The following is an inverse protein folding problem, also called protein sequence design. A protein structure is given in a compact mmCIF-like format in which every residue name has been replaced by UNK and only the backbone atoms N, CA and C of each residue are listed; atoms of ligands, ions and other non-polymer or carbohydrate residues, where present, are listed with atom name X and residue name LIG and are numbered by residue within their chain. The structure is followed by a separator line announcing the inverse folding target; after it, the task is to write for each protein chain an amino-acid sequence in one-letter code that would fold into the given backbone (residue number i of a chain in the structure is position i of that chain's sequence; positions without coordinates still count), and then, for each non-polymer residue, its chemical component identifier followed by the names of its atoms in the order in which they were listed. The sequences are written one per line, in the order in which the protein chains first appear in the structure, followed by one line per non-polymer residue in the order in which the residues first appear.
data_IF_810122307981
#
_entry.id   IF_810122307981
#
_cell.length_a   1.000
_cell.length_b   1.000
_cell.length_c   1.000
_cell.angle_alpha   90.00
_cell.angle_beta   90.00
_cell.angle_gamma   90.00
#
_symmetry.space_group_name_H-M   'P 1'
#
loop_
_entity.id
_entity.type
_entity.pdbx_description
1 polymer ?
#
# COMPACT_ATOMS: atom_id res chain seq x y z
N UNK A 1 50.71 -19.50 -23.38
CA UNK A 1 50.15 -18.51 -23.25
C UNK A 1 48.64 -17.98 -23.85
N UNK A 2 47.69 -19.20 -24.85
CA UNK A 2 46.43 -18.74 -24.85
C UNK A 2 45.75 -19.49 -23.85
N UNK A 3 45.76 -20.30 -23.20
CA UNK A 3 45.02 -21.02 -22.09
C UNK A 3 44.81 -19.99 -20.41
N UNK A 4 45.81 -19.54 -20.52
CA UNK A 4 46.35 -18.48 -19.24
C UNK A 4 45.38 -17.30 -19.42
N UNK A 5 44.88 -16.45 -20.59
CA UNK A 5 44.31 -15.78 -20.83
C UNK A 5 42.78 -15.82 -20.87
N UNK A 6 42.41 -16.90 -21.21
CA UNK A 6 40.82 -17.19 -21.32
C UNK A 6 40.57 -17.59 -19.44
N UNK A 7 41.15 -18.20 -18.69
CA UNK A 7 40.98 -18.10 -17.63
C UNK A 7 41.12 -16.87 -16.51
N UNK A 8 41.57 -15.88 -17.29
CA UNK A 8 41.63 -14.65 -16.15
C UNK A 8 40.60 -13.68 -16.61
N UNK A 9 40.27 -13.80 -17.89
CA UNK A 9 39.07 -12.97 -17.97
C UNK A 9 37.42 -14.08 -17.57
N UNK A 10 37.58 -15.22 -17.39
CA UNK A 10 36.69 -16.03 -16.91
C UNK A 10 36.73 -15.18 -15.08
N UNK A 11 37.47 -15.34 -14.59
CA UNK A 11 38.02 -14.79 -13.49
C UNK A 11 37.36 -13.11 -13.16
N UNK A 12 37.79 -12.36 -13.78
CA UNK A 12 37.17 -10.96 -14.15
C UNK A 12 35.62 -10.96 -14.19
N UNK A 13 35.34 -11.52 -15.07
CA UNK A 13 33.82 -11.59 -15.19
C UNK A 13 32.70 -11.96 -14.11
N UNK A 14 33.26 -13.44 -13.28
CA UNK A 14 33.25 -13.54 -12.05
C UNK A 14 33.23 -12.33 -11.34
N UNK A 15 34.12 -11.72 -10.71
CA UNK A 15 34.32 -10.64 -9.84
C UNK A 15 33.37 -9.52 -10.18
N UNK A 16 32.75 -9.26 -11.41
CA UNK A 16 32.13 -8.62 -11.91
C UNK A 16 30.07 -8.40 -11.49
N UNK A 17 30.38 -9.67 -10.96
CA UNK A 17 28.73 -10.01 -10.57
C UNK A 17 28.53 -10.36 -8.99
N UNK A 18 29.82 -10.07 -8.49
CA UNK A 18 29.98 -10.18 -7.25
C UNK A 18 30.20 -8.77 -6.30
N UNK A 19 29.58 -8.02 -6.73
CA UNK A 19 29.64 -6.62 -5.96
C UNK A 19 27.99 -6.68 -5.03
N UNK A 20 28.78 -6.64 -3.85
CA UNK A 20 27.32 -6.45 -2.71
C UNK A 20 26.16 -5.26 -3.16
N UNK A 21 25.15 -5.97 -3.29
CA UNK A 21 24.28 -4.40 -3.58
C UNK A 21 24.27 -3.54 -2.41
N UNK A 22 24.40 -1.99 -3.24
CA UNK A 22 24.40 -1.26 -1.58
C UNK A 22 23.02 -1.93 -0.61
N UNK A 23 23.11 -1.95 0.71
CA UNK A 23 22.25 -2.13 1.21
C UNK A 23 20.76 -0.76 1.21
N UNK A 24 19.42 -1.74 0.90
CA UNK A 24 18.48 -0.82 0.58
C UNK A 24 18.04 -0.14 1.70
N UNK A 25 17.74 1.20 0.99
CA UNK A 25 17.25 2.25 2.00
C UNK A 25 16.31 1.97 2.65
N UNK A 26 16.26 2.04 4.19
CA UNK A 26 14.65 1.61 5.07
C UNK A 26 14.93 2.98 5.16
N UNK A 27 13.49 3.91 4.68
CA UNK A 27 13.07 5.00 4.68
C UNK A 27 12.27 5.33 6.02
N UNK A 28 12.07 3.98 6.53
CA UNK A 28 10.58 4.15 7.55
C UNK A 28 11.41 3.07 8.76
N UNK A 29 13.04 3.29 8.87
CA UNK A 29 13.17 2.53 10.20
C UNK A 29 13.31 3.33 11.62
N UNK A 30 12.55 4.27 11.62
CA UNK A 30 12.34 4.90 12.97
C UNK A 30 10.89 5.55 13.03
N UNK A 31 10.43 5.70 14.24
CA UNK A 31 8.72 6.59 14.80
C UNK A 31 9.34 8.01 14.10
N UNK A 32 8.38 8.60 13.96
CA UNK A 32 8.42 9.97 13.42
C UNK A 32 7.28 10.40 12.09
N UNK A 33 8.40 11.00 11.51
CA UNK A 33 7.78 11.67 10.14
C UNK A 33 8.95 11.53 9.14
N UNK A 34 8.34 11.47 7.86
CA UNK A 34 9.28 11.39 6.66
C UNK A 34 8.35 12.21 5.55
N UNK A 35 9.11 12.60 4.35
CA UNK A 35 8.55 13.54 3.60
C UNK A 35 9.07 13.53 2.35
N UNK A 36 7.86 13.62 1.34
CA UNK A 36 7.73 13.45 0.06
C UNK A 36 8.30 14.58 -0.83
N UNK A 37 8.23 14.28 -1.90
CA UNK A 37 9.38 15.35 -2.48
C UNK A 37 8.51 16.61 -3.06
N UNK A 38 7.13 16.61 -2.95
CA UNK A 38 5.94 17.68 -2.95
C UNK A 38 6.13 18.22 -1.92
N UNK A 39 6.52 17.87 -0.81
CA UNK A 39 6.59 18.82 0.78
C UNK A 39 5.57 17.98 1.74
N UNK A 40 4.60 16.70 0.89
CA UNK A 40 3.87 15.73 1.79
C UNK A 40 4.40 15.24 3.08
N UNK A 41 3.78 14.97 3.92
CA UNK A 41 4.53 14.63 5.45
C UNK A 41 3.18 13.43 5.58
N UNK A 42 4.86 12.81 5.93
CA UNK A 42 3.76 11.17 6.38
C UNK A 42 4.41 10.76 7.52
N UNK A 43 3.32 10.39 8.29
CA UNK A 43 3.31 9.65 9.70
C UNK A 43 3.86 8.53 9.56
N UNK A 44 5.29 8.18 10.87
CA UNK A 44 5.32 6.16 10.75
C UNK A 44 5.36 6.19 12.11
N UNK A 45 4.25 4.86 12.34
CA UNK A 45 4.56 4.30 13.79
C UNK A 45 4.39 2.92 13.38
N UNK A 46 5.08 2.32 15.11
CA UNK A 46 5.31 0.78 14.54
C UNK A 46 6.97 0.14 14.12
N UNK A 47 7.74 1.04 13.58
CA UNK A 47 9.05 0.72 13.19
C UNK A 47 9.83 -0.19 13.77
N UNK A 48 9.75 -0.46 14.93
CA UNK A 48 10.30 -1.46 15.49
C UNK A 48 9.51 -2.45 15.51
N UNK A 49 8.32 -2.73 14.67
CA UNK A 49 7.13 -3.88 15.17
C UNK A 49 7.31 -4.45 13.67
N UNK A 50 6.62 -5.44 13.46
CA UNK A 50 6.32 -6.93 12.43
C UNK A 50 5.37 -6.11 11.13
N UNK A 51 4.75 -5.03 11.74
CA UNK A 51 4.35 -3.72 10.69
C UNK A 51 4.41 -2.45 11.01
N UNK A 52 4.33 -1.65 10.03
CA UNK A 52 4.80 -0.72 9.82
C UNK A 52 3.05 0.27 9.59
N UNK A 53 2.80 1.81 9.71
CA UNK A 53 1.38 2.17 9.45
C UNK A 53 2.20 3.87 8.92
N UNK A 54 2.05 3.64 7.43
CA UNK A 54 2.81 5.22 7.30
C UNK A 54 1.48 5.65 6.88
N UNK A 55 0.46 6.63 7.22
CA UNK A 55 -0.08 7.54 6.51
C UNK A 55 0.38 9.02 6.70
N UNK A 56 -0.84 9.72 5.72
CA UNK A 56 -0.25 11.57 5.53
C UNK A 56 -0.58 12.54 7.17
N UNK A 57 0.61 13.17 7.54
CA UNK A 57 0.50 13.10 8.97
C UNK A 57 -0.86 14.69 9.06
N UNK A 58 -1.79 14.90 8.07
CA UNK A 58 -3.30 15.33 7.88
C UNK A 58 -4.06 14.81 7.65
N UNK A 59 -3.84 13.39 8.14
CA UNK A 59 -5.31 12.36 8.41
C UNK A 59 -5.44 12.53 9.85
N UNK A 60 -7.00 12.73 9.76
CA UNK A 60 -7.65 12.73 10.83
C UNK A 60 -8.32 11.02 11.39
N UNK A 61 -8.48 10.77 10.43
CA UNK A 61 -9.40 9.36 10.72
C UNK A 61 -8.75 7.79 10.63
N UNK A 62 -7.52 8.04 9.75
CA UNK A 62 -6.54 6.93 9.26
C UNK A 62 -5.50 7.26 9.97
N UNK A 63 -4.97 7.90 10.65
CA UNK A 63 -4.00 7.78 11.68
C UNK A 63 -3.79 6.74 12.72
N UNK A 64 -2.75 6.23 13.21
CA UNK A 64 -2.46 5.21 13.66
C UNK A 64 -3.04 5.76 15.07
N UNK A 65 -3.11 6.29 15.34
CA UNK A 65 -3.45 6.71 16.90
C UNK A 65 -5.50 7.33 16.80
N UNK A 66 -6.05 7.15 15.82
CA UNK A 66 -7.25 7.36 15.14
C UNK A 66 -7.97 6.71 15.99
N UNK A 67 -8.79 7.42 16.39
CA UNK A 67 -10.36 6.67 16.97
C UNK A 67 -11.38 5.74 15.75
N UNK A 68 -11.62 4.18 16.14
CA UNK A 68 -12.04 3.69 15.54
C UNK A 68 -13.89 4.26 15.43
N UNK A 69 -14.36 5.13 16.48
CA UNK A 69 -15.43 5.16 16.57
C UNK A 69 -16.14 5.78 15.17
N UNK A 70 -17.40 5.11 15.10
CA UNK A 70 -18.11 6.01 13.82
C UNK A 70 -18.93 7.05 14.65
N UNK A 71 -19.62 7.64 13.84
CA UNK A 71 -20.58 8.73 14.13
C UNK A 71 -21.63 9.07 13.35
N UNK A 72 -22.84 9.47 13.56
CA UNK A 72 -23.86 9.82 12.56
C UNK A 72 -23.72 11.51 11.81
N UNK A 73 -24.18 11.44 11.31
CA UNK A 73 -24.17 12.83 10.89
C UNK A 73 -24.95 14.40 11.61
N UNK A 74 -25.61 13.63 13.20
CA UNK A 74 -26.22 14.30 13.67
C UNK A 74 -25.23 14.25 14.93
N UNK A 75 -23.84 13.51 14.75
CA UNK A 75 -23.35 13.76 15.74
C UNK A 75 -23.41 12.36 16.78
N UNK A 76 -24.05 12.11 16.74
CA UNK A 76 -24.67 10.88 17.96
C UNK A 76 -23.31 9.36 17.23
N UNK A 77 -22.94 8.76 18.18
CA UNK A 77 -21.72 7.80 17.83
C UNK A 77 -22.29 6.67 18.21
N UNK A 78 -21.61 6.04 17.21
CA UNK A 78 -22.35 4.24 17.06
C UNK A 78 -21.73 3.77 18.39
N UNK A 79 -22.75 3.08 19.14
CA UNK A 79 -22.46 2.28 20.37
C UNK A 79 -22.14 0.79 20.67
N UNK A 80 -23.06 0.40 19.97
CA UNK A 80 -23.69 -1.09 19.64
C UNK A 80 -22.68 -1.93 18.52
N UNK A 81 -22.67 -3.23 18.84
CA UNK A 81 -21.73 -4.09 17.87
C UNK A 81 -22.45 -4.92 16.68
N UNK A 82 -24.09 -4.58 16.85
CA UNK A 82 -24.93 -4.48 15.78
C UNK A 82 -25.09 -3.45 14.91
N UNK A 83 -25.15 -2.22 15.52
CA UNK A 83 -25.02 -0.88 14.62
C UNK A 83 -23.47 -1.07 13.72
N UNK A 84 -22.55 -1.67 14.12
CA UNK A 84 -21.23 -1.27 13.26
C UNK A 84 -21.39 -2.72 12.31
N UNK A 85 -22.08 -3.37 12.51
CA UNK A 85 -22.09 -4.99 11.86
C UNK A 85 -23.20 -4.42 10.94
N UNK A 86 -24.12 -3.08 10.62
CA UNK A 86 -25.11 -2.60 9.56
C UNK A 86 -24.23 -2.18 8.53
N UNK A 87 -22.74 -1.19 9.20
CA UNK A 87 -21.69 -0.84 8.23
C UNK A 87 -21.47 -1.45 7.22
N UNK A 88 -21.26 -1.53 5.81
CA UNK A 88 -21.22 -2.47 4.63
C UNK A 88 -20.90 -1.27 3.74
N UNK A 89 -19.24 -1.61 3.62
CA UNK A 89 -18.87 -1.11 2.12
C UNK A 89 -17.57 -2.13 1.39
N UNK A 90 -17.77 -2.35 0.06
CA UNK A 90 -16.86 -2.16 -0.84
C UNK A 90 -15.72 -1.66 -1.87
N UNK A 91 -15.05 -2.06 -2.43
CA UNK A 91 -14.12 -1.20 -3.43
C UNK A 91 -14.99 -1.46 -4.71
N UNK A 92 -15.83 -0.30 -5.27
CA UNK A 92 -16.85 -0.75 -6.13
C UNK A 92 -16.14 -0.92 -7.43
N UNK A 93 -14.73 -0.44 -7.79
CA UNK A 93 -14.04 -0.73 -8.61
C UNK A 93 -12.92 -1.57 -8.36
N UNK A 94 -12.92 -2.79 -8.62
CA UNK A 94 -11.94 -3.40 -8.30
C UNK A 94 -11.02 -3.57 -9.36
N UNK A 95 -11.29 -3.62 -10.59
CA UNK A 95 -10.28 -2.98 -12.01
C UNK A 95 -9.26 -2.14 -11.93
N UNK A 96 -10.23 -0.63 -11.39
CA UNK A 96 -9.40 0.13 -11.34
C UNK A 96 -8.29 -0.03 -9.84
N UNK A 97 -9.14 -0.71 -8.65
CA UNK A 97 -8.16 -1.07 -7.85
C UNK A 97 -6.90 -1.72 -7.94
N UNK A 98 -7.19 -3.13 -8.44
CA UNK A 98 -6.06 -3.94 -9.01
C UNK A 98 -5.45 -3.37 -10.35
N UNK A 99 -5.90 -2.71 -11.30
CA UNK A 99 -4.64 -1.88 -12.29
C UNK A 99 -3.64 -0.97 -11.45
N UNK A 100 -4.40 -0.19 -10.36
CA UNK A 100 -3.10 0.63 -9.26
C UNK A 100 -2.17 -0.13 -9.09
N UNK A 101 -2.28 -1.21 -8.73
CA UNK A 101 -1.37 -2.01 -7.60
C UNK A 101 -0.19 -2.82 -8.98
N UNK A 102 -0.75 -3.38 -9.87
CA UNK A 102 -0.19 -3.55 -11.57
C UNK A 102 0.81 -2.74 -11.17
N UNK A 103 0.40 -1.07 -11.91
CA UNK A 103 1.45 -0.16 -11.89
C UNK A 103 2.29 0.63 -11.35
N UNK A 104 2.05 -0.08 -9.79
CA UNK A 104 2.58 1.06 -8.75
C UNK A 104 4.06 -0.17 -8.44
N UNK A 105 3.92 -1.71 -8.94
CA UNK A 105 4.91 -2.86 -8.30
C UNK A 105 5.42 -3.05 -9.86
N UNK A 106 6.74 -3.28 -10.07
CA UNK A 106 7.36 -3.76 -10.93
C UNK A 106 7.04 -5.67 -10.41
N UNK A 107 7.37 -6.56 -11.83
CA UNK A 107 7.72 -7.56 -11.74
C UNK A 107 8.44 -8.19 -10.64
N UNK A 108 8.90 -7.96 -10.37
CA UNK A 108 9.79 -8.45 -9.51
C UNK A 108 9.96 -8.46 -8.23
N UNK A 109 9.22 -6.74 -7.95
CA UNK A 109 8.59 -6.73 -6.53
C UNK A 109 6.98 -7.54 -5.86
N UNK A 110 6.52 -7.64 -7.74
CA UNK A 110 5.22 -8.58 -7.36
C UNK A 110 5.67 -10.21 -6.76
N UNK A 111 6.42 -10.56 -7.48
CA UNK A 111 7.41 -11.85 -7.27
C UNK A 111 7.28 -12.39 -5.93
N UNK A 112 8.33 -11.17 -5.45
CA UNK A 112 9.13 -10.78 -3.91
C UNK A 112 7.90 -10.87 -2.58
N UNK A 113 6.65 -10.11 -3.12
CA UNK A 113 5.95 -10.14 -2.08
C UNK A 113 4.39 -11.01 -2.13
N UNK A 114 4.93 -11.88 -3.47
CA UNK A 114 3.77 -13.05 -3.21
C UNK A 114 3.67 -13.48 -2.00
N UNK A 115 5.22 -13.95 -1.97
CA UNK A 115 6.13 -14.64 -0.68
C UNK A 115 5.30 -14.44 0.47
N UNK A 116 5.23 -13.31 0.79
CA UNK A 116 5.17 -12.58 2.37
C UNK A 116 3.97 -12.45 2.96
N UNK A 117 4.30 -12.52 4.13
CA UNK A 117 2.53 -12.84 4.81
C UNK A 117 2.30 -11.04 5.54
N UNK A 118 1.05 -10.53 4.85
CA UNK A 118 0.42 -9.47 5.03
C UNK A 118 1.33 -8.67 4.67
N UNK A 119 2.33 -8.45 3.32
CA UNK A 119 3.30 -6.91 2.58
C UNK A 119 2.14 -5.99 3.06
N UNK A 120 1.13 -5.68 2.30
CA UNK A 120 0.58 -4.13 2.17
C UNK A 120 -1.23 -4.84 2.61
N UNK A 121 -1.74 -3.69 3.65
CA UNK A 121 -3.08 -2.97 3.72
C UNK A 121 -3.15 -1.89 3.66
N UNK A 122 -4.01 -1.41 2.84
CA UNK A 122 -4.58 -0.15 2.52
C UNK A 122 -6.24 0.21 3.84
N UNK A 123 -5.75 0.95 4.17
CA UNK A 123 -6.71 1.82 5.38
C UNK A 123 -7.71 3.19 4.64
N UNK A 124 -8.51 3.63 4.70
CA UNK A 124 -9.16 4.60 4.41
C UNK A 124 -10.52 5.24 5.08
N UNK A 125 -10.27 6.31 4.94
CA UNK A 125 -11.91 6.98 5.52
C UNK A 125 -12.37 7.90 3.97
N UNK A 126 -13.76 6.89 4.01
CA UNK A 126 -14.82 7.73 2.69
C UNK A 126 -16.19 8.14 2.99
N UNK A 127 -16.13 8.89 2.18
CA UNK A 127 -17.76 9.72 2.38
C UNK A 127 -18.65 8.69 1.84
N UNK A 128 -19.78 8.75 2.70
CA UNK A 128 -20.69 7.81 2.55
C UNK A 128 -21.39 8.16 1.62
N UNK A 129 -21.70 9.27 0.91
CA UNK A 129 -22.44 10.04 0.03
C UNK A 129 -21.78 9.53 -1.33
N UNK A 130 -20.93 9.77 -1.83
CA UNK A 130 -20.29 9.62 -2.94
C UNK A 130 -19.64 8.38 -3.20
N UNK A 131 -18.81 7.72 -2.07
CA UNK A 131 -17.98 6.70 -2.22
C UNK A 131 -16.39 6.99 -2.55
N UNK A 132 -16.47 8.52 -2.04
CA UNK A 132 -14.83 8.89 -2.34
C UNK A 132 -13.84 8.59 -1.16
N UNK A 133 -13.00 7.95 -1.50
CA UNK A 133 -12.03 8.14 -0.60
C UNK A 133 -11.09 9.19 0.01
N UNK A 134 -11.14 10.56 1.09
CA UNK A 134 -10.18 11.19 1.27
C UNK A 134 -9.21 11.62 2.02
N UNK A 135 -9.23 10.14 2.65
CA UNK A 135 -7.90 9.61 3.74
C UNK A 135 -7.75 8.35 3.43
N UNK A 136 -5.78 7.89 3.09
CA UNK A 136 -5.17 6.59 2.71
C UNK A 136 -4.46 6.68 3.90
N UNK A 137 -4.19 5.47 4.33
CA UNK A 137 -2.88 5.05 5.06
C UNK A 137 -2.39 3.60 4.71
N UNK A 138 -1.46 3.28 4.77
CA UNK A 138 -1.07 1.94 4.60
C UNK A 138 -0.52 1.14 5.57
N UNK A 139 -0.62 0.18 5.83
CA UNK A 139 -0.02 -0.62 6.55
C UNK A 139 1.00 -1.65 5.79
N UNK A 140 2.37 -1.53 6.30
CA UNK A 140 3.03 -2.57 5.57
C UNK A 140 4.31 -3.91 6.66
N UNK A 141 4.46 -4.71 5.77
CA UNK A 141 5.13 -5.16 6.57
C UNK A 141 6.43 -4.95 7.02
N UNK A 142 7.17 -4.99 7.85
CA UNK A 142 8.64 -4.49 7.88
C UNK A 142 9.63 -4.95 7.29
N UNK A 143 9.49 -5.30 6.03
CA UNK A 143 10.17 -6.24 4.90
C UNK A 143 11.22 -4.74 4.22
N UNK A 144 12.77 -5.34 3.68
CA UNK A 144 12.88 -4.71 2.82
C UNK A 144 12.36 -3.93 1.92
N UNK A 145 11.61 -5.15 1.44
CA UNK A 145 10.87 -4.48 -0.28
C UNK A 145 9.71 -3.38 -0.57
N UNK A 146 9.29 -3.29 0.83
CA UNK A 146 8.39 -2.11 1.43
C UNK A 146 8.87 -1.13 1.93
N UNK A 147 10.06 -1.26 2.93
CA UNK A 147 10.93 -0.43 3.48
C UNK A 147 11.76 0.75 2.48
N UNK A 148 12.23 0.03 1.63
CA UNK A 148 13.07 0.75 0.32
C UNK A 148 11.98 1.67 -0.44
N UNK A 149 10.77 1.49 -0.39
CA UNK A 149 10.06 2.35 -1.26
C UNK A 149 9.93 3.90 -0.86
N UNK A 150 10.02 4.68 -1.47
CA UNK A 150 10.70 6.25 -1.01
C UNK A 150 9.10 7.04 -0.58
N UNK A 151 8.97 7.57 0.30
CA UNK A 151 7.68 8.50 0.34
C UNK A 151 7.29 9.09 -0.33
N UNK A 152 7.74 9.29 -1.66
CA UNK A 152 7.02 9.46 -3.14
C UNK A 152 5.99 8.75 -3.79
N UNK A 153 6.46 7.27 -3.80
CA UNK A 153 5.93 6.01 -4.04
C UNK A 153 4.53 6.06 -3.19
N UNK A 154 4.58 6.41 -2.11
CA UNK A 154 3.08 6.26 -1.09
C UNK A 154 2.80 7.16 -1.32
N UNK A 155 3.18 8.80 -1.84
CA UNK A 155 2.09 10.05 -2.30
C UNK A 155 1.56 10.02 -3.58
N UNK A 156 2.23 8.59 -4.38
CA UNK A 156 1.77 8.79 -5.76
C UNK A 156 0.77 7.85 -5.81
N UNK A 157 0.71 6.21 -5.05
CA UNK A 157 -0.29 5.63 -4.78
C UNK A 157 -1.00 6.30 -3.73
N UNK A 158 -0.93 6.84 -2.78
CA UNK A 158 -2.26 7.56 -2.07
C UNK A 158 -2.89 8.42 -3.10
N UNK A 159 -2.18 9.13 -4.00
CA UNK A 159 -2.73 10.04 -4.92
C UNK A 159 -4.10 9.41 -5.83
N UNK A 160 -3.26 7.98 -6.65
CA UNK A 160 -3.99 7.45 -7.39
C UNK A 160 -4.88 6.42 -6.37
N UNK A 161 -4.81 6.58 -5.62
CA UNK A 161 -6.33 5.55 -4.66
C UNK A 161 -7.51 6.26 -4.64
N UNK A 162 -6.91 7.45 -3.97
CA UNK A 162 -8.66 8.69 -3.91
C UNK A 162 -8.97 8.85 -4.96
N UNK A 163 -7.99 9.57 -6.43
CA UNK A 163 -8.67 9.79 -7.55
C UNK A 163 -9.16 8.66 -7.99
N UNK A 164 -9.04 7.61 -8.41
CA UNK A 164 -9.34 6.38 -9.17
C UNK A 164 -10.21 5.57 -8.55
N UNK A 165 -10.37 4.77 -6.93
CA UNK A 165 -11.05 3.95 -6.60
C UNK A 165 -12.12 5.00 -5.93
N UNK A 166 -13.44 4.20 -6.01
CA UNK A 166 -14.52 4.16 -5.30
C UNK A 166 -15.29 3.06 -4.93
N UNK A 167 -15.84 3.47 -3.68
CA UNK A 167 -16.54 2.48 -2.53
C UNK A 167 -18.06 2.24 -3.07
N UNK A 168 -18.54 1.20 -2.89
CA UNK A 168 -20.07 0.86 -2.72
C UNK A 168 -20.29 1.09 -1.43
N UNK A 169 -21.33 2.00 -0.96
CA UNK A 169 -21.45 2.20 0.37
C UNK A 169 -22.88 1.77 0.22
N UNK A 170 -23.66 0.91 1.60
CA UNK A 170 -24.84 1.00 1.61
C UNK A 170 -25.76 1.81 2.42
N UNK A 171 -26.89 2.10 2.80
CA UNK A 171 -27.97 3.04 3.11
C UNK A 171 -28.06 3.12 4.18
N UNK A 172 -27.40 2.47 5.36
CA UNK A 172 -27.04 2.86 6.44
C UNK A 172 -25.82 3.41 7.02
N UNK A 173 -24.85 2.76 5.89
CA UNK A 173 -23.21 4.20 6.14
C UNK A 173 -24.04 5.27 5.40
N UNK A 174 -25.02 5.51 4.83
CA UNK A 174 -24.99 6.85 4.21
C UNK A 174 -25.35 7.82 5.32
N UNK A 175 -25.76 7.20 6.37
CA UNK A 175 -26.54 8.09 7.63
C UNK A 175 -24.83 8.31 8.13
N UNK A 176 -23.72 7.82 8.55
CA UNK A 176 -23.07 8.34 9.09
C UNK A 176 -21.95 9.05 8.09
N UNK A 177 -21.33 10.13 9.22
CA UNK A 177 -20.46 10.92 8.56
C UNK A 177 -19.18 10.87 7.97
N UNK A 178 -18.76 9.47 8.30
CA UNK A 178 -17.22 8.82 7.31
C UNK A 178 -17.88 7.47 7.81
N UNK A 179 -17.46 6.54 6.70
CA UNK A 179 -16.84 4.84 7.20
C UNK A 179 -15.33 4.61 7.53
N UNK A 180 -15.15 3.28 7.44
CA UNK A 180 -13.61 2.79 7.67
C UNK A 180 -13.88 1.79 6.35
N UNK A 181 -12.67 1.55 5.69
CA UNK A 181 -12.22 0.51 4.69
C UNK A 181 -11.31 0.45 5.02
N UNK A 182 -10.77 -1.15 5.03
CA UNK A 182 -9.47 -1.25 4.85
C UNK A 182 -9.50 -2.89 3.92
N UNK A 183 -8.20 -2.95 3.02
CA UNK A 183 -8.22 -3.94 2.23
C UNK A 183 -6.75 -4.44 2.45
N UNK A 184 -6.75 -5.89 2.79
CA UNK A 184 -5.89 -6.38 2.63
C UNK A 184 -5.19 -6.92 1.07
N UNK A 185 -4.07 -6.41 0.41
CA UNK A 185 -3.99 -6.65 -0.72
C UNK A 185 -3.52 -8.24 -1.02
N UNK A 186 -3.98 -8.90 -2.12
CA UNK A 186 -3.02 -9.73 -1.92
C UNK A 186 -2.14 -10.08 -3.17
N UNK A 187 -0.98 -9.87 -2.88
CA UNK A 187 -0.12 -9.90 -4.29
C UNK A 187 0.08 -11.49 -5.18
N UNK A 188 -0.59 -12.79 -4.97
CA UNK A 188 -0.42 -13.84 -5.84
C UNK A 188 -1.52 -14.13 -6.21
N UNK A 189 -2.78 -12.55 -6.52
CA UNK A 189 -3.54 -12.69 -7.73
C UNK A 189 -3.20 -11.16 -8.82
N UNK A 190 -2.14 -10.91 -8.37
CA UNK A 190 -1.65 -10.03 -9.02
C UNK A 190 -0.98 -9.92 -10.08
N UNK A 191 -1.19 -10.30 -11.66
CA UNK A 191 -0.87 -11.09 -12.54
C UNK A 191 0.38 -10.22 -13.00
N UNK A 192 1.59 -10.62 -13.61
CA UNK A 192 2.58 -10.69 -13.70
C UNK A 192 2.89 -9.73 -15.43
N UNK A 193 3.48 -9.14 -15.68
CA UNK A 193 3.66 -8.61 -17.59
C UNK A 193 3.14 -9.80 -18.58
N UNK A 194 4.10 -10.61 -18.22
CA UNK A 194 4.14 -11.51 -19.16
C UNK A 194 2.84 -12.30 -19.49
N UNK A 195 2.05 -12.43 -18.01
CA UNK A 195 0.70 -13.42 -18.00
C UNK A 195 -0.34 -12.88 -18.59
N UNK A 196 0.04 -11.23 -18.64
CA UNK A 196 -1.21 -10.62 -19.17
C UNK A 196 -0.68 -10.97 -20.69
N UNK A 197 0.36 -10.61 -21.45
CA UNK A 197 0.38 -10.90 -22.94
C UNK A 197 0.04 -12.08 -23.34
N UNK A 198 0.39 -13.19 -22.38
CA UNK A 198 -0.02 -14.39 -23.30
C UNK A 198 -1.54 -14.94 -23.44
N UNK A 199 -2.90 -13.98 -22.99
CA UNK A 199 -4.06 -13.83 -23.27
C UNK A 199 -4.68 -13.36 -24.12
N UNK A 200 -4.76 -14.07 -25.06
CA UNK A 200 -5.57 -13.82 -26.99
C UNK A 200 -6.43 -12.96 -26.57
N UNK A 201 -6.70 -11.53 -27.14
CA UNK A 201 -8.18 -11.63 -27.27
C UNK A 201 -9.36 -12.07 -27.79
N UNK A 202 -10.27 -12.64 -26.90
CA UNK A 202 -11.19 -13.33 -27.25
C UNK A 202 -12.06 -12.54 -28.06
#
# INVERSE_FOLDING_TARGET
MKRTILLLSLLLAAAAYAQPSEPAVNYYAKDGTVQASDGTVYSVDGADSPTITICNAENRYTAADASSSLYYKDGRRLETVEEYGRVDGAVADQEAFTRIFRDMFTDEQIVALRNLRLPLAVGCAVNPEDGVQFEVSFVIGNYPELTSLSPDFYRTFEKRLKEEVRWHVNDFAKQLKYMFGLTIFNFRKLPLTSELEEKPAE
#
